data_IF_695533675916
#
_entry.id   IF_695533675916
#
_cell.length_a   1.000
_cell.length_b   1.000
_cell.length_c   1.000
_cell.angle_alpha   90.00
_cell.angle_beta   90.00
_cell.angle_gamma   90.00
#
_symmetry.space_group_name_H-M   'P 1'
#
loop_
_entity.id
_entity.type
_entity.pdbx_description
1 polymer ?
#
# COMPACT_ATOMS: atom_id res chain seq x y z
N UNK A 1 -15.59 17.11 68.99
CA UNK A 1 -16.12 17.46 67.30
C UNK A 1 -15.55 16.66 66.29
N UNK A 2 -15.94 15.79 66.23
CA UNK A 2 -16.00 15.12 65.14
C UNK A 2 -16.27 15.45 63.00
N UNK A 3 -15.08 15.65 62.80
CA UNK A 3 -15.35 15.81 61.52
C UNK A 3 -15.60 14.73 60.40
N UNK A 4 -16.70 14.16 59.62
CA UNK A 4 -16.65 12.83 58.99
C UNK A 4 -16.51 13.28 57.97
N UNK A 5 -15.47 13.75 57.06
CA UNK A 5 -15.06 13.64 56.11
C UNK A 5 -15.82 12.83 54.88
N UNK A 6 -16.76 12.36 54.59
CA UNK A 6 -17.57 11.59 53.40
C UNK A 6 -16.10 11.12 51.91
N UNK A 7 -15.88 10.35 52.26
CA UNK A 7 -15.23 9.95 50.88
C UNK A 7 -16.04 9.57 49.77
N UNK A 8 -16.12 10.11 48.92
CA UNK A 8 -17.17 10.28 47.75
C UNK A 8 -16.15 9.07 47.31
N UNK A 9 -17.64 8.17 47.21
CA UNK A 9 -16.82 6.78 46.48
C UNK A 9 -16.63 6.63 44.81
N UNK A 10 -15.45 6.58 44.28
CA UNK A 10 -14.51 6.79 43.25
C UNK A 10 -15.09 5.27 42.32
N UNK A 11 -15.90 4.47 42.76
CA UNK A 11 -16.87 3.66 41.54
C UNK A 11 -18.07 4.39 40.77
N UNK A 12 -18.55 5.20 41.94
CA UNK A 12 -19.47 5.92 41.30
C UNK A 12 -19.33 6.71 39.85
N UNK A 13 -18.18 7.64 39.86
CA UNK A 13 -17.63 8.66 39.54
C UNK A 13 -17.24 7.99 37.85
N UNK A 14 -16.61 6.80 37.92
CA UNK A 14 -16.36 5.39 37.01
C UNK A 14 -17.58 5.56 35.97
N UNK A 15 -18.68 5.13 36.84
CA UNK A 15 -19.83 4.52 36.20
C UNK A 15 -20.51 5.48 35.46
N UNK A 16 -20.26 6.69 35.96
CA UNK A 16 -20.90 8.14 35.39
C UNK A 16 -20.14 8.23 33.94
N UNK A 17 -18.87 8.24 34.01
CA UNK A 17 -18.37 8.49 32.91
C UNK A 17 -18.41 7.32 31.48
N UNK A 18 -18.37 6.32 32.14
CA UNK A 18 -18.95 4.98 31.24
C UNK A 18 -20.42 5.51 31.04
N UNK A 19 -21.46 5.73 31.30
CA UNK A 19 -22.39 5.79 30.95
C UNK A 19 -22.83 6.98 30.03
N UNK A 20 -21.91 8.19 30.29
CA UNK A 20 -21.79 10.02 29.52
C UNK A 20 -20.91 9.09 28.04
N UNK A 21 -19.95 8.17 28.15
CA UNK A 21 -19.46 7.99 26.97
C UNK A 21 -20.68 7.03 25.55
N UNK A 22 -21.34 6.07 26.38
CA UNK A 22 -22.36 5.10 26.07
C UNK A 22 -23.71 6.50 25.37
N UNK A 23 -23.97 7.23 26.38
CA UNK A 23 -25.19 8.23 25.67
C UNK A 23 -24.97 9.09 24.74
N UNK A 24 -23.45 9.28 24.59
CA UNK A 24 -23.20 10.41 24.03
C UNK A 24 -22.43 9.43 22.60
N UNK A 25 -22.45 8.32 22.46
CA UNK A 25 -22.32 7.48 21.16
C UNK A 25 -23.19 7.21 20.62
N UNK A 26 -24.72 6.86 21.58
CA UNK A 26 -25.97 6.57 21.09
C UNK A 26 -26.74 8.31 20.65
N UNK A 27 -26.84 8.98 20.82
CA UNK A 27 -26.56 10.23 20.69
C UNK A 27 -25.97 10.85 18.70
N UNK A 28 -24.45 10.51 18.86
CA UNK A 28 -24.05 10.62 17.73
C UNK A 28 -24.23 9.64 16.50
N UNK A 29 -24.29 8.42 17.01
CA UNK A 29 -25.54 7.27 15.73
C UNK A 29 -26.42 7.58 15.59
N UNK A 30 -27.55 7.85 16.54
CA UNK A 30 -28.42 8.29 15.84
C UNK A 30 -28.66 9.98 14.89
N UNK A 31 -27.44 10.96 15.27
CA UNK A 31 -27.39 12.17 14.58
C UNK A 31 -26.22 11.73 13.50
N UNK A 32 -25.50 10.61 12.86
CA UNK A 32 -25.39 9.85 11.90
C UNK A 32 -26.21 8.82 11.03
N UNK A 33 -27.45 8.65 11.75
CA UNK A 33 -28.39 8.12 10.75
C UNK A 33 -29.63 9.17 10.51
N UNK A 34 -29.11 10.44 10.47
CA UNK A 34 -29.82 11.47 9.93
C UNK A 34 -29.17 12.32 9.21
N UNK A 35 -27.86 11.80 8.40
CA UNK A 35 -27.28 12.61 7.20
C UNK A 35 -27.71 11.79 6.34
N UNK A 36 -28.34 12.49 4.91
CA UNK A 36 -28.87 12.36 4.00
C UNK A 36 -28.02 12.20 3.02
N UNK A 37 -27.59 11.36 2.22
CA UNK A 37 -26.23 11.45 1.58
C UNK A 37 -26.85 10.75 -0.01
N UNK A 38 -25.81 11.60 -0.92
CA UNK A 38 -26.37 11.62 -2.40
C UNK A 38 -25.80 9.91 -2.51
N UNK A 39 -26.42 8.95 -3.27
CA UNK A 39 -26.04 7.71 -3.62
C UNK A 39 -25.63 7.71 -5.17
N UNK A 40 -25.34 7.05 -5.78
CA UNK A 40 -24.76 6.55 -6.95
C UNK A 40 -24.93 4.96 -7.17
N UNK A 41 -25.21 4.31 -8.03
CA UNK A 41 -25.12 3.10 -8.23
C UNK A 41 -24.41 2.49 -9.49
N UNK A 42 -23.61 1.31 -9.30
CA UNK A 42 -22.62 0.45 -9.89
C UNK A 42 -22.65 -0.57 -9.74
N UNK A 43 -22.13 -1.47 -11.20
CA UNK A 43 -22.03 -2.88 -11.12
C UNK A 43 -21.45 -3.49 -9.97
N UNK A 44 -19.85 -2.40 -10.03
CA UNK A 44 -18.73 -2.95 -9.21
C UNK A 44 -17.56 -1.59 -8.94
N UNK A 45 -17.82 -1.56 -7.51
CA UNK A 45 -17.03 -0.01 -7.01
C UNK A 45 -15.90 -0.77 -6.23
N UNK A 46 -14.84 -0.23 -6.65
CA UNK A 46 -13.46 -0.50 -6.60
C UNK A 46 -12.75 0.41 -5.43
N UNK A 47 -11.87 0.11 -4.09
CA UNK A 47 -11.53 1.06 -3.69
C UNK A 47 -10.18 0.98 -3.65
N UNK A 48 -9.48 2.03 -4.14
CA UNK A 48 -8.05 2.21 -4.43
C UNK A 48 -7.53 2.27 -5.68
N UNK A 49 -6.60 2.93 -6.55
CA UNK A 49 -6.50 3.22 -7.99
C UNK A 49 -4.70 2.61 -7.84
N UNK A 50 -4.58 1.51 -7.40
CA UNK A 50 -3.57 0.88 -7.55
C UNK A 50 -3.43 0.31 -8.48
N UNK A 51 -2.17 -0.65 -8.45
CA UNK A 51 -1.88 -1.68 -9.66
C UNK A 51 -2.89 -3.37 -9.85
N UNK A 52 -3.49 -3.40 -8.53
CA UNK A 52 -4.44 -4.08 -8.30
C UNK A 52 -5.75 -3.84 -8.46
N UNK A 53 -6.32 -2.53 -8.46
CA UNK A 53 -8.11 -2.26 -8.29
C UNK A 53 -7.84 -1.54 -9.66
N UNK A 54 -6.86 -0.98 -10.73
CA UNK A 54 -6.34 -0.85 -11.75
C UNK A 54 -6.90 -1.92 -12.65
N UNK A 55 -6.05 -3.30 -12.61
CA UNK A 55 -5.76 -4.17 -13.08
C UNK A 55 -7.04 -5.03 -12.92
N UNK A 56 -7.94 -4.70 -12.12
CA UNK A 56 -9.28 -5.43 -12.37
C UNK A 56 -10.28 -5.01 -12.77
N UNK A 57 -10.37 -3.68 -12.58
CA UNK A 57 -11.23 -3.09 -13.58
C UNK A 57 -11.03 -3.04 -14.89
N UNK A 58 -9.68 -2.91 -15.38
CA UNK A 58 -9.47 -3.19 -17.09
C UNK A 58 -10.26 -4.95 -17.45
N UNK A 59 -9.57 -5.53 -16.39
CA UNK A 59 -9.84 -6.96 -16.98
C UNK A 59 -11.48 -7.14 -16.73
N UNK A 60 -12.37 -6.75 -16.32
CA UNK A 60 -13.81 -6.97 -16.06
C UNK A 60 -14.37 -6.13 -17.15
N UNK A 61 -13.84 -4.82 -17.58
CA UNK A 61 -14.07 -4.18 -18.75
C UNK A 61 -13.77 -5.11 -19.74
N UNK A 62 -13.03 -5.59 -19.91
CA UNK A 62 -12.03 -7.11 -21.06
C UNK A 62 -13.20 -7.28 -21.00
N UNK A 63 -13.56 -8.95 -20.01
CA UNK A 63 -14.66 -9.71 -20.26
C UNK A 63 -16.58 -9.26 -20.54
N UNK A 64 -16.78 -7.80 -19.77
CA UNK A 64 -17.84 -7.46 -20.10
C UNK A 64 -17.66 -5.98 -20.08
N UNK A 65 -17.99 -5.39 -21.28
CA UNK A 65 -18.40 -4.24 -21.67
C UNK A 65 -19.45 -3.16 -20.98
N UNK A 66 -20.29 -3.76 -20.83
CA UNK A 66 -21.55 -3.14 -19.98
C UNK A 66 -21.72 -2.92 -18.77
N UNK A 67 -20.53 -3.71 -18.04
CA UNK A 67 -20.20 -3.22 -16.76
C UNK A 67 -20.13 -1.76 -16.30
N UNK A 68 -20.74 -1.28 -15.38
CA UNK A 68 -20.69 0.23 -15.09
C UNK A 68 -19.70 -0.35 -13.53
N UNK A 69 -18.86 0.55 -13.45
CA UNK A 69 -17.22 0.38 -13.07
C UNK A 69 -16.90 1.77 -12.39
N UNK A 70 -16.81 1.82 -11.20
CA UNK A 70 -16.10 3.26 -10.49
C UNK A 70 -14.94 2.21 -9.81
N UNK A 71 -13.64 3.36 -9.81
CA UNK A 71 -12.33 3.70 -9.24
C UNK A 71 -12.34 4.40 -8.22
N UNK A 72 -12.46 4.42 -7.13
CA UNK A 72 -12.14 5.03 -6.46
C UNK A 72 -10.53 5.54 -5.73
N UNK A 73 -10.14 6.91 -5.69
CA UNK A 73 -8.72 6.94 -5.54
C UNK A 73 -8.33 8.26 -4.61
N UNK A 74 -7.67 7.87 -3.04
CA UNK A 74 -7.50 9.25 -1.75
C UNK A 74 -6.67 9.95 -2.40
N UNK A 75 -5.65 9.83 -3.07
CA UNK A 75 -4.75 10.48 -3.85
C UNK A 75 -5.34 12.25 -4.64
N UNK A 76 -4.72 12.74 -4.82
CA UNK A 76 -5.46 13.87 -5.61
C UNK A 76 -5.00 13.45 -7.22
N UNK A 77 -4.61 12.65 -7.40
CA UNK A 77 -4.28 11.69 -8.41
C UNK A 77 -3.61 10.63 -8.54
N UNK A 78 -4.33 9.56 -9.54
CA UNK A 78 -3.87 8.36 -10.16
C UNK A 78 -1.77 8.07 -9.86
N UNK A 79 -1.49 7.37 -8.75
CA UNK A 79 0.04 7.09 -8.57
C UNK A 79 0.61 8.47 -7.66
N UNK A 80 0.23 9.50 -6.95
CA UNK A 80 0.79 10.27 -6.55
C UNK A 80 1.40 9.86 -5.47
N UNK A 81 0.55 8.59 -4.10
CA UNK A 81 1.08 8.16 -3.20
C UNK A 81 1.83 6.87 -3.34
N UNK A 82 2.12 6.84 -4.56
CA UNK A 82 3.36 5.72 -5.26
C UNK A 82 5.11 6.65 -5.24
N UNK A 83 5.46 6.13 -4.24
CA UNK A 83 6.78 6.47 -4.70
C UNK A 83 7.52 5.26 -5.20
N UNK A 84 7.79 4.61 -6.10
CA UNK A 84 8.12 3.76 -6.26
C UNK A 84 9.25 3.51 -7.42
N UNK A 85 10.24 2.93 -7.00
CA UNK A 85 11.00 2.20 -7.86
C UNK A 85 10.93 0.73 -8.33
N UNK A 86 10.23 0.49 -9.27
CA UNK A 86 10.30 -1.15 -8.57
C UNK A 86 11.29 -2.00 -9.84
N UNK A 87 11.32 -3.50 -9.75
CA UNK A 87 11.85 -4.32 -10.78
C UNK A 87 10.39 -4.86 -11.18
N UNK A 88 10.01 -4.61 -12.31
CA UNK A 88 8.37 -5.23 -12.73
C UNK A 88 8.54 -6.69 -13.70
N UNK A 89 8.23 -7.75 -13.09
CA UNK A 89 8.06 -9.00 -14.06
C UNK A 89 6.85 -8.25 -15.36
N UNK A 90 7.11 -8.59 -16.59
CA UNK A 90 5.60 -8.02 -17.40
C UNK A 90 4.85 -8.66 -17.71
N UNK A 91 4.77 -10.65 -17.26
CA UNK A 91 3.92 -11.65 -17.61
C UNK A 91 2.37 -11.58 -16.89
N UNK A 92 2.30 -9.96 -15.90
CA UNK A 92 0.84 -9.74 -15.79
C UNK A 92 0.76 -9.34 -16.58
N UNK A 93 1.07 -8.10 -17.19
CA UNK A 93 1.07 -6.91 -17.69
C UNK A 93 0.67 -7.39 -19.46
N UNK A 94 1.35 -8.62 -19.96
CA UNK A 94 1.36 -8.85 -21.11
C UNK A 94 0.01 -10.00 -20.92
N UNK A 95 -0.03 -10.22 -19.89
CA UNK A 95 -1.94 -11.00 -19.73
C UNK A 95 -3.34 -9.94 -19.40
N UNK A 96 -2.66 -8.98 -19.24
CA UNK A 96 -3.49 -7.77 -18.86
C UNK A 96 -3.82 -7.29 -20.53
N UNK A 97 -2.48 -6.88 -21.24
CA UNK A 97 -2.57 -6.27 -22.85
C UNK A 97 -1.24 -6.81 -23.49
N UNK A 98 -1.71 -7.90 -24.16
CA UNK A 98 -0.29 -8.61 -25.20
C UNK A 98 0.21 -7.93 -25.91
N UNK A 99 -0.44 -6.47 -26.13
CA UNK A 99 -0.19 -5.64 -27.19
C UNK A 99 0.41 -4.00 -26.57
N UNK A 100 0.84 -4.32 -25.06
CA UNK A 100 1.15 -3.34 -23.80
C UNK A 100 2.60 -2.56 -24.46
N UNK A 101 3.16 -3.01 -25.57
CA UNK A 101 4.63 -2.32 -26.02
C UNK A 101 3.97 -1.18 -27.21
N UNK A 102 3.34 -1.36 -28.38
CA UNK A 102 2.39 -0.73 -28.62
C UNK A 102 1.58 0.21 -28.63
N UNK A 103 0.80 0.19 -27.10
CA UNK A 103 -0.19 1.09 -26.21
C UNK A 103 1.48 1.55 -25.54
N UNK A 104 2.64 2.05 -25.53
CA UNK A 104 3.71 2.65 -24.82
C UNK A 104 3.27 2.99 -23.76
N UNK A 105 3.23 1.26 -22.79
CA UNK A 105 3.14 1.58 -21.68
C UNK A 105 4.86 1.84 -20.97
N UNK A 106 4.81 2.44 -19.91
CA UNK A 106 5.95 2.67 -19.28
C UNK A 106 7.03 1.85 -19.29
N UNK A 107 7.50 0.55 -19.53
CA UNK A 107 8.29 -0.21 -18.88
C UNK A 107 9.71 -0.09 -20.23
N UNK A 108 10.34 1.26 -19.63
CA UNK A 108 11.31 1.77 -20.85
C UNK A 108 12.57 0.75 -20.60
N UNK A 109 12.94 0.66 -19.34
CA UNK A 109 14.52 0.31 -18.74
C UNK A 109 14.52 -1.22 -18.91
N UNK A 110 14.67 -1.99 -19.63
CA UNK A 110 14.95 -3.23 -19.27
C UNK A 110 16.35 -3.64 -18.15
N UNK A 111 16.03 -4.62 -17.36
CA UNK A 111 17.00 -5.02 -16.76
C UNK A 111 18.43 -5.44 -17.61
N UNK A 112 19.48 -5.32 -17.68
CA UNK A 112 20.76 -5.33 -17.73
C UNK A 112 21.53 -6.07 -17.20
N UNK A 113 21.78 -5.44 -16.28
CA UNK A 113 22.86 -6.74 -14.82
C UNK A 113 21.97 -7.07 -13.63
N UNK A 114 21.98 -7.70 -12.99
CA UNK A 114 21.22 -8.68 -12.08
C UNK A 114 22.20 -9.02 -10.51
N UNK A 115 22.60 -8.15 -9.56
CA UNK A 115 23.38 -8.45 -8.87
C UNK A 115 22.85 -8.33 -7.28
N UNK A 116 23.17 -9.56 -6.35
CA UNK A 116 23.24 -9.63 -5.14
C UNK A 116 24.23 -9.68 -4.10
N UNK A 117 24.29 -8.74 -2.86
CA UNK A 117 25.78 -8.71 -1.91
C UNK A 117 24.95 -8.64 -0.61
N UNK A 118 26.21 -9.30 0.11
CA UNK A 118 26.63 -9.46 1.51
C UNK A 118 27.15 -8.07 1.69
N UNK A 119 26.77 -7.31 2.50
CA UNK A 119 27.69 -6.08 3.18
C UNK A 119 28.04 -6.63 4.17
N UNK A 120 29.46 -6.18 4.19
CA UNK A 120 29.90 -6.17 5.89
C UNK A 120 30.13 -3.99 5.58
N UNK A 121 30.71 -3.66 6.59
CA UNK A 121 30.86 -2.46 7.20
C UNK A 121 31.38 -1.14 6.14
N UNK A 122 32.71 -2.62 5.67
CA UNK A 122 33.05 -1.69 4.55
C UNK A 122 33.33 -2.16 3.44
N UNK A 123 33.04 -3.37 3.47
CA UNK A 123 33.17 -4.34 1.99
C UNK A 123 31.88 -4.95 1.65
N UNK A 124 31.78 -6.01 1.08
CA UNK A 124 30.71 -6.52 0.04
C UNK A 124 30.99 -8.03 -0.71
N UNK A 125 30.72 -8.68 -0.39
CA UNK A 125 30.42 -10.04 -0.87
C UNK A 125 29.66 -10.39 -2.14
N UNK A 126 29.85 -10.73 -3.78
CA UNK A 126 28.93 -10.34 -4.61
C UNK A 126 28.78 -12.21 -4.27
N UNK A 127 27.20 -12.49 -4.10
CA UNK A 127 26.68 -13.66 -4.64
C UNK A 127 25.99 -14.22 -5.78
N UNK A 128 26.95 -15.29 -6.44
CA UNK A 128 26.54 -15.70 -7.72
C UNK A 128 25.08 -16.03 -7.73
N UNK A 129 24.30 -15.14 -9.11
CA UNK A 129 22.80 -15.68 -9.42
C UNK A 129 22.17 -17.07 -9.43
N UNK A 130 24.08 -17.79 -9.94
CA UNK A 130 23.50 -18.94 -10.32
C UNK A 130 23.43 -19.86 -8.77
N UNK A 131 23.77 -19.38 -7.37
CA UNK A 131 23.36 -20.04 -6.35
C UNK A 131 21.88 -18.92 -5.81
N UNK A 132 21.10 -18.22 -6.67
CA UNK A 132 19.85 -17.77 -5.60
C UNK A 132 18.88 -18.22 -5.94
N UNK A 133 17.45 -18.32 -6.28
CA UNK A 133 16.30 -19.08 -6.33
C UNK A 133 15.85 -18.61 -7.36
N UNK A 134 15.56 -18.88 -8.44
CA UNK A 134 14.87 -18.64 -10.16
C UNK A 134 14.11 -17.11 -9.45
N UNK A 135 13.19 -17.59 -8.72
CA UNK A 135 12.37 -16.35 -8.46
C UNK A 135 12.89 -15.17 -8.35
N UNK A 136 14.40 -14.98 -7.90
CA UNK A 136 14.98 -13.95 -7.58
C UNK A 136 15.93 -13.24 -9.06
N UNK A 137 16.01 -14.56 -9.85
CA UNK A 137 16.46 -13.40 -11.30
C UNK A 137 15.39 -12.75 -11.80
N UNK A 138 16.19 -11.42 -12.29
CA UNK A 138 15.46 -10.16 -12.70
C UNK A 138 15.82 -10.05 -14.16
N UNK A 139 16.04 -10.91 -14.53
CA UNK A 139 16.63 -10.85 -16.50
C UNK A 139 15.07 -10.68 -16.80
N UNK A 140 15.02 -10.35 -17.88
CA UNK A 140 13.44 -9.86 -18.72
C UNK A 140 12.68 -9.35 -18.02
N UNK A 141 12.43 -8.79 -16.76
CA UNK A 141 12.30 -8.04 -16.12
C UNK A 141 12.57 -6.09 -16.36
N UNK A 142 11.28 -5.21 -15.53
CA UNK A 142 11.98 -4.02 -15.92
C UNK A 142 11.81 -3.19 -14.67
N UNK A 143 12.90 -1.98 -15.15
CA UNK A 143 13.15 -1.41 -14.01
C UNK A 143 12.01 -0.20 -14.10
N UNK A 144 10.81 0.36 -13.45
CA UNK A 144 9.73 1.25 -13.60
C UNK A 144 9.40 2.02 -12.47
N UNK A 145 8.92 3.16 -12.71
CA UNK A 145 7.97 3.99 -11.87
C UNK A 145 6.99 3.53 -11.82
N UNK A 146 6.20 2.96 -10.37
CA UNK A 146 4.77 2.34 -10.69
C UNK A 146 4.20 2.98 -10.45
N UNK A 147 4.00 4.48 -10.18
CA UNK A 147 3.58 5.82 -10.34
C UNK A 147 3.09 6.04 -11.74
N UNK A 148 4.25 5.61 -12.29
CA UNK A 148 3.85 6.20 -14.13
C UNK A 148 3.31 5.18 -14.26
N UNK A 149 3.80 3.77 -13.82
CA UNK A 149 2.65 2.53 -14.60
C UNK A 149 0.95 2.74 -13.83
N UNK A 150 0.51 2.96 -12.99
CA UNK A 150 -0.35 3.32 -12.07
C UNK A 150 -0.99 4.53 -13.04
N UNK A 151 -0.78 5.44 -13.48
CA UNK A 151 -1.14 6.54 -14.45
C UNK A 151 -1.27 5.74 -15.52
N UNK A 152 -0.44 5.12 -16.59
CA UNK A 152 -1.09 4.78 -17.60
C UNK A 152 -1.87 3.54 -17.25
N UNK A 153 -2.42 2.61 -16.53
CA UNK A 153 -3.62 1.77 -16.21
C UNK A 153 -4.68 2.24 -16.16
N UNK A 154 -4.65 3.71 -15.68
CA UNK A 154 -5.79 4.46 -15.28
C UNK A 154 -6.24 4.99 -16.44
N UNK A 155 -5.52 5.72 -17.58
CA UNK A 155 -5.64 5.92 -19.08
C UNK A 155 -6.18 4.83 -19.85
N UNK A 156 -5.64 3.33 -19.83
CA UNK A 156 -5.98 2.39 -20.22
C UNK A 156 -7.75 1.97 -19.85
N UNK A 157 -7.92 2.10 -18.65
CA UNK A 157 -9.46 1.66 -17.55
C UNK A 157 -10.22 2.66 -18.47
N UNK A 158 -9.79 4.22 -18.12
CA UNK A 158 -10.87 5.14 -18.60
C UNK A 158 -11.07 5.05 -20.28
N UNK A 159 -10.13 5.04 -20.88
CA UNK A 159 -10.57 3.90 -22.13
C UNK A 159 -11.11 2.84 -22.36
N UNK A 160 -11.61 2.37 -21.54
CA UNK A 160 -12.73 1.08 -21.55
C UNK A 160 -13.80 1.60 -20.93
N UNK A 161 -13.80 2.84 -20.29
CA UNK A 161 -15.28 3.50 -20.19
C UNK A 161 -15.20 3.16 -18.68
N UNK A 162 -14.38 3.23 -17.63
CA UNK A 162 -14.05 2.86 -16.19
C UNK A 162 -13.88 4.30 -15.72
N UNK A 163 -14.55 4.42 -14.69
CA UNK A 163 -15.00 6.00 -13.83
C UNK A 163 -13.74 5.76 -12.84
N UNK A 164 -13.26 6.96 -12.79
CA UNK A 164 -11.78 7.11 -11.95
C UNK A 164 -12.30 8.48 -11.27
N UNK A 165 -12.33 8.29 -9.86
CA UNK A 165 -12.64 9.73 -8.51
C UNK A 165 -11.60 9.59 -7.95
N UNK A 166 -10.29 10.43 -8.60
CA UNK A 166 -9.67 11.19 -7.65
C UNK A 166 -9.88 11.86 -6.23
N UNK A 167 -8.68 11.65 -5.47
CA UNK A 167 -9.43 12.88 -4.22
C UNK A 167 -10.59 12.01 -3.28
N UNK A 168 -10.81 11.26 -3.64
CA UNK A 168 -11.74 10.26 -2.65
C UNK A 168 -11.67 9.14 -2.04
N UNK A 169 -11.47 10.30 -0.92
CA UNK A 169 -11.16 8.66 0.57
C UNK A 169 -12.41 8.63 0.58
N UNK A 170 -12.46 7.15 0.62
CA UNK A 170 -13.64 6.21 1.46
C UNK A 170 -13.37 6.08 2.90
N UNK A 171 -14.40 6.39 4.14
CA UNK A 171 -14.49 6.68 5.54
C UNK A 171 -15.22 5.68 5.48
N UNK A 172 -16.39 5.10 5.03
CA UNK A 172 -17.79 4.05 6.07
C UNK A 172 -17.83 2.53 4.77
N UNK A 173 -17.68 1.54 5.22
CA UNK A 173 -18.92 0.14 4.23
C UNK A 173 -19.93 0.16 4.50
N UNK A 174 -20.65 0.55 3.31
CA UNK A 174 -21.99 0.67 3.55
C UNK A 174 -22.90 -1.00 3.21
N UNK A 175 -23.49 -1.55 4.12
CA UNK A 175 -24.17 -2.88 4.28
C UNK A 175 -25.58 -2.90 3.68
N UNK A 176 -25.88 -3.85 3.57
CA UNK A 176 -26.96 -4.61 2.75
C UNK A 176 -28.34 -5.34 3.87
N UNK A 177 -28.88 -5.52 3.57
CA UNK A 177 -29.92 -6.16 4.70
C UNK A 177 -29.52 -7.36 5.31
N UNK A 178 -28.52 -8.18 4.33
CA UNK A 178 -28.46 -9.60 4.74
C UNK A 178 -26.86 -9.78 5.27
N UNK A 179 -26.25 -8.26 5.26
CA UNK A 179 -24.99 -8.40 5.83
C UNK A 179 -24.18 -8.31 5.11
N UNK A 180 -24.10 -8.31 3.60
CA UNK A 180 -23.52 -8.28 2.64
C UNK A 180 -22.93 -7.17 2.53
N UNK A 181 -21.91 -6.59 2.02
CA UNK A 181 -21.00 -5.41 1.57
C UNK A 181 -21.77 -5.22 0.38
N UNK A 182 -22.29 -3.71 0.43
CA UNK A 182 -23.24 -2.80 -0.67
C UNK A 182 -22.49 -2.18 -1.23
N UNK A 183 -21.52 -1.14 -0.61
CA UNK A 183 -21.06 -0.23 -0.96
C UNK A 183 -19.79 0.93 0.03
N UNK A 184 -19.88 1.92 -0.14
CA UNK A 184 -18.63 2.87 0.29
C UNK A 184 -18.93 4.17 0.91
N UNK A 185 -19.16 5.12 1.51
CA UNK A 185 -19.18 6.54 1.53
C UNK A 185 -17.77 6.95 0.91
N UNK A 186 -18.08 7.52 0.75
CA UNK A 186 -16.74 8.23 -0.43
C UNK A 186 -16.74 10.23 -0.39
N UNK A 187 -15.51 10.79 0.11
CA UNK A 187 -15.43 11.98 -0.22
C UNK A 187 -16.15 13.00 1.23
N UNK A 188 -16.16 11.80 2.31
CA UNK A 188 -16.12 12.49 3.88
C UNK A 188 -15.47 13.36 4.07
N UNK A 189 -15.74 14.56 4.68
CA UNK A 189 -14.31 15.65 5.10
C UNK A 189 -15.06 16.26 6.31
N UNK A 190 -13.76 16.89 7.72
CA UNK A 190 -14.59 17.22 8.35
C UNK A 190 -14.74 16.86 9.59
N UNK A 191 -14.94 15.26 9.82
CA UNK A 191 -14.97 14.37 10.24
C UNK A 191 -13.60 13.65 11.48
N UNK A 192 -13.46 14.13 12.84
CA UNK A 192 -12.20 13.51 13.40
C UNK A 192 -12.41 12.04 13.78
N UNK A 193 -11.18 11.77 13.94
CA UNK A 193 -11.56 10.30 14.56
C UNK A 193 -12.23 10.14 15.98
N UNK A 194 -12.95 10.90 16.68
CA UNK A 194 -13.58 10.75 17.88
C UNK A 194 -15.24 10.95 17.20
N UNK A 195 -14.97 11.11 16.20
CA UNK A 195 -16.63 11.20 15.48
C UNK A 195 -17.36 12.41 15.70
N UNK A 196 -16.57 13.58 15.93
CA UNK A 196 -16.71 15.21 15.93
C UNK A 196 -16.51 15.30 14.83
N UNK A 197 -17.42 16.76 14.57
CA UNK A 197 -18.06 17.01 13.06
C UNK A 197 -17.56 18.57 13.12
N UNK A 198 -16.94 19.29 12.13
CA UNK A 198 -16.23 20.61 12.05
C UNK A 198 -17.44 21.28 11.00
N UNK A 199 -17.44 22.89 11.69
CA UNK A 199 -18.35 23.62 10.91
C UNK A 199 -18.07 23.46 8.85
N UNK A 200 -17.11 22.62 8.76
CA UNK A 200 -16.87 22.58 7.33
C UNK A 200 -17.21 20.78 6.82
N UNK A 201 -17.87 20.00 7.65
CA UNK A 201 -18.21 18.92 7.54
C UNK A 201 -19.20 19.12 5.85
N UNK A 202 -18.43 17.69 5.11
CA UNK A 202 -19.34 17.28 4.28
C UNK A 202 -19.59 16.01 4.45
N UNK A 203 -20.74 15.31 3.94
CA UNK A 203 -21.23 14.28 4.18
C UNK A 203 -20.39 13.23 3.29
N UNK A 204 -19.84 13.37 2.16
CA UNK A 204 -19.75 12.38 1.14
C UNK A 204 -20.99 11.90 0.68
N UNK A 205 -20.86 11.05 -0.19
CA UNK A 205 -21.80 10.37 -0.82
C UNK A 205 -21.50 8.52 -0.85
N UNK A 206 -22.44 8.57 -1.10
CA UNK A 206 -22.54 6.56 -0.65
C UNK A 206 -22.43 5.95 -2.43
N UNK A 207 -21.57 5.49 -2.59
CA UNK A 207 -21.01 4.67 -4.39
C UNK A 207 -21.60 3.41 -3.82
N UNK A 208 -22.71 2.62 -3.77
CA UNK A 208 -23.53 1.41 -3.88
C UNK A 208 -22.86 0.53 -5.36
N UNK A 209 -22.77 -0.61 -4.96
CA UNK A 209 -22.11 -1.93 -5.98
C UNK A 209 -23.13 -3.21 -6.30
N UNK A 210 -22.99 -3.77 -6.84
CA UNK A 210 -23.38 -5.50 -6.59
C UNK A 210 -22.03 -6.03 -6.46
N UNK A 211 -21.15 -5.87 -6.34
CA UNK A 211 -19.75 -6.30 -5.53
C UNK A 211 -18.95 -4.48 -5.22
N UNK A 212 -18.04 -4.82 -4.37
CA UNK A 212 -17.28 -4.03 -3.67
C UNK A 212 -15.86 -4.88 -3.80
N UNK A 213 -14.56 -4.01 -4.35
CA UNK A 213 -13.79 -4.91 -4.54
C UNK A 213 -12.43 -3.65 -3.63
N UNK A 214 -12.13 -4.11 -2.71
CA UNK A 214 -10.92 -3.18 -1.38
C UNK A 214 -9.39 -3.86 -1.48
N UNK A 215 -8.61 -2.96 -2.65
CA UNK A 215 -7.49 -2.57 -2.94
C UNK A 215 -6.47 -1.39 -2.68
N UNK A 216 -6.92 -1.07 -1.20
CA UNK A 216 -6.21 0.22 -0.49
C UNK A 216 -5.02 -0.23 0.22
N UNK A 217 -4.36 -1.27 -0.39
CA UNK A 217 -2.83 -1.53 -0.37
C UNK A 217 -3.03 -2.30 1.11
N UNK A 218 -1.39 -2.18 1.86
CA UNK A 218 -1.15 -3.21 3.00
C UNK A 218 -1.97 -2.75 4.43
N UNK A 219 -2.46 -1.49 4.59
CA UNK A 219 -3.08 -1.31 5.43
C UNK A 219 -4.46 -0.27 5.77
N UNK A 220 -5.14 -0.88 4.61
CA UNK A 220 -6.49 -0.52 4.22
C UNK A 220 -7.07 -0.40 5.09
N UNK A 221 -8.25 0.76 5.85
CA UNK A 221 -9.00 0.90 7.13
C UNK A 221 -10.13 0.10 6.77
N UNK A 222 -10.92 0.08 5.48
CA UNK A 222 -11.88 -1.01 5.32
C UNK A 222 -11.46 -2.07 5.28
N UNK A 223 -10.84 -2.91 4.25
CA UNK A 223 -10.13 -4.22 4.46
C UNK A 223 -9.80 -4.56 5.58
N UNK A 224 -9.10 -4.03 6.54
CA UNK A 224 -9.42 -3.95 8.13
C UNK A 224 -10.93 -4.57 8.72
N UNK A 225 -12.15 -4.06 8.76
CA UNK A 225 -13.38 -3.96 8.69
C UNK A 225 -13.83 -5.40 8.49
N UNK A 226 -13.43 -5.84 7.70
CA UNK A 226 -14.22 -6.72 6.65
C UNK A 226 -13.50 -7.88 6.60
N UNK A 227 -12.01 -7.62 7.34
CA UNK A 227 -11.39 -8.87 7.73
C UNK A 227 -11.91 -9.33 8.89
N UNK A 228 -12.36 -9.13 9.86
CA UNK A 228 -13.37 -8.61 11.31
C UNK A 228 -13.86 -9.50 11.25
N UNK A 229 -14.97 -8.47 9.91
CA UNK A 229 -16.43 -8.75 10.08
C UNK A 229 -16.52 -9.86 9.79
N UNK A 230 -16.23 -10.39 8.87
CA UNK A 230 -16.41 -11.42 8.26
C UNK A 230 -15.39 -13.03 9.17
N UNK A 231 -14.63 -12.69 9.94
CA UNK A 231 -13.35 -13.42 10.38
C UNK A 231 -13.10 -13.64 9.24
N UNK A 232 -12.52 -13.23 8.32
CA UNK A 232 -11.69 -13.34 7.07
C UNK A 232 -10.11 -14.49 7.14
N UNK A 233 -9.54 -14.10 8.53
CA UNK A 233 -8.46 -14.31 8.77
C UNK A 233 -8.42 -15.07 9.57
N UNK A 234 -9.10 -16.23 10.29
CA UNK A 234 -9.84 -17.30 10.50
C UNK A 234 -8.58 -18.73 10.22
N UNK A 235 -7.95 -19.28 11.30
CA UNK A 235 -7.19 -20.14 11.49
C UNK A 235 -5.71 -19.69 10.64
N UNK A 236 -5.63 -18.40 10.27
CA UNK A 236 -4.67 -17.52 9.74
C UNK A 236 -3.05 -17.74 10.47
N UNK A 237 -1.76 -17.59 10.13
CA UNK A 237 -0.88 -17.14 11.11
C UNK A 237 -1.29 -15.06 11.04
N UNK A 238 -0.77 -15.05 12.40
CA UNK A 238 -0.22 -13.11 12.32
C UNK A 238 0.45 -12.39 11.07
N UNK A 239 -0.37 -11.39 10.46
CA UNK A 239 0.92 -11.41 9.71
C UNK A 239 2.20 -10.42 9.63
N UNK A 240 3.19 -10.43 9.05
CA UNK A 240 4.27 -9.92 8.91
C UNK A 240 4.50 -8.72 8.35
N UNK A 241 4.99 -7.97 9.10
CA UNK A 241 5.13 -6.35 7.83
C UNK A 241 6.69 -5.94 8.09
N UNK A 242 6.84 -5.59 7.06
CA UNK A 242 8.37 -4.39 6.70
C UNK A 242 8.00 -3.17 6.55
N UNK A 243 8.97 -1.98 7.12
CA UNK A 243 8.94 -0.58 6.64
C UNK A 243 9.94 -0.55 5.04
N UNK A 244 9.29 -0.43 4.38
CA UNK A 244 10.13 0.27 3.20
C UNK A 244 10.29 1.62 3.04
N UNK A 245 11.82 1.97 3.25
CA UNK A 245 12.06 3.70 2.51
C UNK A 245 12.67 3.69 1.22
N UNK A 246 12.71 4.53 0.91
CA UNK A 246 12.97 5.14 -0.36
C UNK A 246 13.23 6.09 -0.46
N UNK A 247 14.42 6.50 -1.55
CA UNK A 247 14.79 7.73 -2.10
C UNK A 247 15.26 8.16 -3.17
N UNK A 248 14.42 8.80 -4.48
CA UNK A 248 15.29 9.04 -5.52
C UNK A 248 16.48 9.94 -6.01
N UNK A 249 17.58 9.33 -6.49
CA UNK A 249 18.94 10.52 -6.69
C UNK A 249 18.96 10.58 -7.79
N UNK A 250 18.89 11.89 -8.35
CA UNK A 250 19.60 12.25 -9.51
C UNK A 250 21.44 11.84 -9.52
N UNK A 251 22.24 11.63 -10.03
CA UNK A 251 23.48 11.10 -9.72
C UNK A 251 24.44 11.30 -11.09
N UNK A 252 25.87 11.72 -11.04
CA UNK A 252 26.49 11.85 -12.00
C UNK A 252 26.52 10.56 -12.93
N UNK A 253 26.26 10.99 -14.43
CA UNK A 253 26.20 10.15 -15.15
C UNK A 253 27.79 9.05 -15.48
N UNK A 254 28.84 9.42 -14.86
CA UNK A 254 29.64 8.62 -15.11
C UNK A 254 29.53 7.68 -13.94
N UNK A 255 28.79 7.57 -13.30
CA UNK A 255 28.81 6.24 -12.16
C UNK A 255 27.10 5.80 -12.34
N UNK A 256 26.81 6.12 -12.74
CA UNK A 256 25.00 5.45 -13.70
C UNK A 256 25.49 4.78 -14.64
N UNK A 257 24.90 3.65 -13.92
CA UNK A 257 24.62 1.71 -15.17
C UNK A 257 23.37 1.68 -15.72
N UNK A 258 23.05 2.49 -16.81
CA UNK A 258 21.14 1.89 -16.46
C UNK A 258 20.64 0.52 -17.08
N UNK A 259 19.72 0.27 -16.40
CA UNK A 259 19.17 -1.21 -16.43
C UNK A 259 20.21 -2.13 -15.09
N UNK A 260 21.05 -1.50 -14.08
CA UNK A 260 21.47 -2.08 -13.56
C UNK A 260 20.45 -2.48 -12.08
N UNK A 261 20.52 -3.22 -11.55
CA UNK A 261 19.57 -4.20 -10.44
C UNK A 261 20.50 -4.46 -9.59
N UNK A 262 20.48 -3.95 -7.52
CA UNK A 262 21.49 -3.92 -6.89
C UNK A 262 20.83 -4.64 -5.80
N UNK A 263 20.61 -5.98 -5.31
CA UNK A 263 20.30 -6.41 -3.85
C UNK A 263 21.12 -6.79 -3.09
N UNK A 264 20.78 -6.01 -1.68
CA UNK A 264 22.05 -6.73 -0.40
C UNK A 264 21.19 -6.49 0.67
N UNK A 265 21.56 -7.58 1.17
CA UNK A 265 21.11 -8.13 2.84
C UNK A 265 22.77 -7.91 3.92
N UNK A 266 22.88 -8.09 5.30
CA UNK A 266 23.45 -7.53 6.11
C UNK A 266 23.71 -6.55 6.41
N UNK A 267 24.95 -5.89 6.45
CA UNK A 267 25.07 -4.61 6.93
C UNK A 267 24.13 -2.98 6.65
N UNK A 268 23.79 -2.58 7.39
CA UNK A 268 23.93 -2.03 8.82
C UNK A 268 22.84 -3.08 10.00
N UNK A 269 21.97 -3.50 9.57
CA UNK A 269 21.07 -4.65 10.25
C UNK A 269 21.99 -5.70 10.61
N UNK A 270 22.91 -6.10 10.06
CA UNK A 270 23.46 -7.35 10.69
C UNK A 270 22.58 -8.58 10.28
N UNK A 271 22.33 -9.92 10.90
CA UNK A 271 22.09 -11.08 10.08
C UNK A 271 20.65 -11.02 11.25
N UNK A 272 20.78 -10.51 12.61
CA UNK A 272 19.75 -10.77 13.84
C UNK A 272 18.60 -9.75 13.30
N UNK A 273 18.27 -9.22 12.31
CA UNK A 273 16.97 -8.20 12.12
C UNK A 273 16.71 -8.69 10.95
N UNK A 274 15.62 -8.78 10.19
CA UNK A 274 15.44 -9.09 8.75
C UNK A 274 15.11 -8.30 7.85
N UNK A 275 15.46 -7.88 6.93
CA UNK A 275 15.45 -6.59 5.86
C UNK A 275 16.54 -6.67 5.03
N UNK A 276 16.68 -5.66 4.06
CA UNK A 276 17.87 -5.67 3.22
C UNK A 276 17.48 -4.39 2.62
N UNK A 277 18.30 -3.81 1.02
CA UNK A 277 18.60 -3.03 1.10
C UNK A 277 18.41 -3.42 -1.16
N UNK A 278 17.75 -2.30 -1.84
CA UNK A 278 18.37 -1.90 -2.76
C UNK A 278 18.59 -0.95 -3.79
N UNK A 279 18.99 -1.09 -4.99
CA UNK A 279 19.43 0.27 -5.67
C UNK A 279 19.20 -0.02 -7.48
N UNK A 280 18.76 0.91 -7.48
CA UNK A 280 18.10 0.18 -9.50
C UNK A 280 18.32 1.48 -9.72
N UNK A 281 19.07 1.44 -11.21
CA UNK A 281 19.54 2.30 -12.19
C UNK A 281 18.33 2.82 -12.62
N UNK A 282 17.51 3.54 -13.12
CA UNK A 282 16.44 4.01 -14.04
C UNK A 282 16.94 4.78 -15.08
N UNK A 283 16.27 5.19 -16.02
CA UNK A 283 17.00 6.36 -17.28
C UNK A 283 16.63 8.08 -16.18
N UNK A 284 17.38 8.47 -17.25
CA UNK A 284 17.65 9.97 -17.04
C UNK A 284 18.93 10.24 -15.76
N UNK A 285 19.62 9.51 -15.54
CA UNK A 285 20.65 9.48 -14.65
C UNK A 285 20.01 9.13 -12.85
N UNK A 286 18.89 8.85 -12.95
CA UNK A 286 18.43 8.26 -11.80
C UNK A 286 18.60 6.68 -11.11
N UNK A 287 18.21 7.02 -9.96
CA UNK A 287 18.37 6.12 -9.15
C UNK A 287 17.63 6.08 -7.95
N UNK A 288 16.96 4.83 -8.16
CA UNK A 288 16.21 4.31 -6.72
C UNK A 288 17.00 3.52 -5.91
N UNK A 289 17.13 4.47 -4.45
CA UNK A 289 18.09 3.76 -3.21
C UNK A 289 16.49 3.17 -2.06
N UNK A 290 16.54 1.99 -1.78
CA UNK A 290 16.00 1.30 -0.87
C UNK A 290 16.19 0.64 0.15
N UNK A 291 15.86 0.73 1.07
CA UNK A 291 15.94 -0.24 2.58
C UNK A 291 14.81 -0.42 3.37
N UNK A 292 14.91 -1.63 3.88
CA UNK A 292 13.40 -2.45 4.22
C UNK A 292 13.97 -3.08 5.21
N UNK A 293 13.10 -2.85 6.67
CA UNK A 293 13.65 -3.41 7.73
C UNK A 293 12.16 -3.95 8.03
N UNK A 294 12.10 -5.37 9.16
CA UNK A 294 10.86 -5.65 9.03
C UNK A 294 10.53 -5.29 10.48
N UNK A 295 9.68 -4.87 11.18
CA UNK A 295 9.02 -4.67 12.19
C UNK A 295 8.93 -5.34 13.41
N UNK A 296 9.23 -6.74 13.33
CA UNK A 296 9.36 -7.45 14.54
C UNK A 296 10.93 -7.58 14.98
N UNK A 297 11.73 -6.79 14.62
CA UNK A 297 12.95 -6.73 15.80
C UNK A 297 12.67 -6.51 17.08
N UNK A 298 13.66 -6.63 17.46
CA UNK A 298 13.62 -7.22 18.90
C UNK A 298 14.57 -6.04 19.56
N UNK A 299 15.03 -5.03 19.14
CA UNK A 299 15.67 -4.14 19.99
C UNK A 299 15.27 -2.72 19.79
N UNK A 300 14.60 -2.08 20.90
CA UNK A 300 13.45 -0.92 20.92
C UNK A 300 14.03 0.34 19.93
N UNK A 301 15.62 0.30 20.58
CA UNK A 301 16.57 1.60 20.16
C UNK A 301 16.50 1.17 18.45
N UNK A 302 16.25 0.75 17.79
CA UNK A 302 16.64 0.33 16.68
C UNK A 302 15.31 1.11 15.87
N UNK A 303 15.95 1.80 15.16
CA UNK A 303 15.25 3.41 13.90
C UNK A 303 15.38 2.58 12.70
N UNK A 304 14.19 2.04 12.17
CA UNK A 304 14.65 1.85 10.41
C UNK A 304 14.97 3.25 9.77
N UNK A 305 14.96 4.35 9.78
CA UNK A 305 15.44 5.60 9.16
C UNK A 305 16.67 5.81 9.53
N UNK A 306 16.78 5.85 10.78
CA UNK A 306 18.14 5.35 11.18
C UNK A 306 19.40 4.68 10.02
N UNK A 307 18.83 3.17 10.21
CA UNK A 307 19.46 2.11 9.45
C UNK A 307 19.14 2.76 7.86
N UNK A 308 18.51 2.89 7.21
CA UNK A 308 18.41 3.65 5.86
C UNK A 308 19.76 4.88 5.72
N UNK A 309 19.79 5.16 6.74
CA UNK A 309 20.93 6.67 6.51
C UNK A 309 22.43 5.97 6.90
N UNK A 310 22.66 5.06 7.80
CA UNK A 310 23.79 4.52 7.86
C UNK A 310 24.01 3.72 6.67
N UNK A 311 23.27 2.99 5.80
CA UNK A 311 23.28 2.40 4.67
C UNK A 311 23.63 3.53 3.68
N UNK A 312 23.44 4.48 3.48
CA UNK A 312 23.48 5.38 2.37
C UNK A 312 25.35 5.99 3.31
N UNK A 313 25.66 5.49 4.34
CA UNK A 313 27.19 5.73 4.62
C UNK A 313 28.23 4.44 3.95
N UNK A 314 27.53 3.78 3.53
CA UNK A 314 28.21 2.65 2.94
C UNK A 314 29.00 3.10 1.82
N UNK A 315 30.65 2.90 1.88
CA UNK A 315 31.67 3.31 0.70
C UNK A 315 31.08 2.87 -0.52
N UNK A 316 30.24 2.22 -1.06
CA UNK A 316 29.91 1.85 -1.96
C UNK A 316 28.57 2.71 -2.64
N UNK A 317 27.54 2.92 -1.66
CA UNK A 317 26.64 3.55 -1.86
C UNK A 317 27.12 4.86 -1.57
N UNK A 318 27.50 5.48 -0.54
CA UNK A 318 28.65 7.18 -0.65
C UNK A 318 29.34 7.28 -1.87
N UNK A 319 29.64 6.74 -2.58
CA UNK A 319 30.55 7.30 -3.48
C UNK A 319 29.32 6.93 -4.79
N UNK A 320 28.51 6.27 -5.27
CA UNK A 320 27.65 6.34 -5.87
C UNK A 320 26.56 7.46 -5.83
N UNK A 321 26.26 7.99 -4.50
CA UNK A 321 25.07 9.05 -3.94
C UNK A 321 26.25 10.39 -4.46
N UNK A 322 27.68 10.70 -3.85
CA UNK A 322 28.66 11.44 -4.18
C UNK A 322 28.48 12.16 -5.10
N UNK A 323 27.71 14.32 -4.71
CA UNK A 323 27.18 14.88 -5.44
C UNK A 323 26.12 15.16 -6.62
N UNK A 324 25.53 13.91 -6.16
CA UNK A 324 23.62 13.41 -6.45
C UNK A 324 23.11 14.55 -5.80
N UNK A 325 22.14 14.51 -5.99
CA UNK A 325 20.97 15.06 -5.70
C UNK A 325 19.47 14.29 -5.26
N UNK A 326 19.32 14.35 -4.43
CA UNK A 326 18.07 13.87 -3.61
C UNK A 326 16.43 14.33 -4.32
N UNK A 327 16.04 13.61 -5.07
CA UNK A 327 14.85 14.57 -5.72
C UNK A 327 13.75 13.57 -5.17
N UNK A 328 13.65 13.27 -4.71
CA UNK A 328 12.21 12.44 -3.82
C UNK A 328 12.53 11.19 -2.47
N UNK A 329 11.18 10.89 -1.85
CA UNK A 329 11.78 10.04 -0.93
C UNK A 329 10.26 9.47 -0.26
N UNK A 330 10.36 8.82 0.44
CA UNK A 330 8.88 7.99 0.85
C UNK A 330 9.05 7.11 1.95
N UNK A 331 8.45 6.29 2.21
CA UNK A 331 8.13 5.43 3.31
C UNK A 331 6.53 4.41 3.13
N UNK A 332 6.78 3.18 2.77
CA UNK A 332 5.49 2.19 2.94
C UNK A 332 6.29 0.57 3.87
N UNK A 333 4.67 0.83 4.46
CA UNK A 333 4.56 -0.86 4.91
C UNK A 333 4.76 -1.55 3.70
N UNK A 334 5.05 -3.14 3.74
CA UNK A 334 5.09 -4.10 2.63
C UNK A 334 4.82 -5.23 3.53
N UNK A 335 3.67 -6.10 3.55
CA UNK A 335 3.16 -7.31 4.53
C UNK A 335 4.52 -8.77 3.71
N UNK A 336 4.62 -9.33 5.03
CA UNK A 336 5.72 -10.61 4.52
C UNK A 336 5.43 -11.60 5.04
N UNK A 337 3.79 -12.02 5.22
CA UNK A 337 3.50 -13.02 5.96
C UNK A 337 3.47 -14.40 4.90
N UNK A 338 3.30 -14.46 3.72
CA UNK A 338 3.53 -15.49 3.50
C UNK A 338 2.17 -16.27 3.10
N UNK A 339 2.43 -17.57 2.18
CA UNK A 339 0.82 -17.59 2.14
C UNK A 339 -0.20 -18.57 3.52
N UNK A 340 0.59 -18.71 4.73
CA UNK A 340 0.20 -19.25 5.38
C UNK A 340 -0.99 -18.24 6.65
N UNK A 341 -0.48 -16.87 5.94
CA UNK A 341 -1.00 -15.32 7.12
C UNK A 341 -2.42 -15.12 5.95
N UNK A 342 -2.46 -15.44 4.51
CA UNK A 342 -3.21 -14.98 3.85
C UNK A 342 -4.58 -15.36 4.52
N UNK A 343 -5.86 -14.01 4.13
CA UNK A 343 -7.11 -14.48 4.70
C UNK A 343 -8.04 -15.11 3.16
N UNK A 344 -9.04 -15.39 3.75
CA UNK A 344 -9.91 -15.47 2.34
C UNK A 344 -9.83 -14.07 1.79
N UNK A 345 -9.51 -14.37 0.52
CA UNK A 345 -9.80 -12.96 -0.36
C UNK A 345 -11.83 -12.46 -0.41
N UNK A 346 -12.40 -13.63 -0.44
CA UNK A 346 -14.25 -13.23 -0.92
C UNK A 346 -14.44 -13.23 0.10
N UNK A 347 -15.66 -12.47 0.07
CA UNK A 347 -16.69 -12.37 1.49
C UNK A 347 -17.61 -11.83 0.71
N UNK A 348 -18.82 -11.78 1.55
CA UNK A 348 -20.26 -11.50 1.17
C UNK A 348 -20.30 -10.23 0.66
N UNK A 349 -20.58 -10.10 -1.33
CA UNK A 349 -20.86 -8.66 -2.03
C UNK A 349 -19.43 -8.19 -1.66
N UNK A 350 -18.29 -9.00 -2.11
CA UNK A 350 -17.01 -8.57 -2.41
C UNK A 350 -15.43 -8.72 -1.91
N UNK A 351 -15.05 -8.89 -2.58
CA UNK A 351 -13.54 -9.44 -1.94
C UNK A 351 -12.18 -8.21 -1.74
N UNK A 352 -10.93 -8.89 -1.35
CA UNK A 352 -9.57 -8.05 -1.09
C UNK A 352 -8.95 -7.96 -1.98
N UNK A 353 -8.13 -6.89 -2.37
CA UNK A 353 -7.18 -7.75 -3.99
C UNK A 353 -5.87 -6.89 -3.72
N UNK A 354 -5.07 -7.46 -4.18
CA UNK A 354 -3.84 -6.68 -3.83
C UNK A 354 -2.85 -6.89 -2.54
N UNK A 355 -2.29 -6.28 -2.00
CA UNK A 355 -1.75 -5.73 -0.24
C UNK A 355 -2.63 -5.88 0.57
N UNK A 356 -3.90 -5.54 0.04
CA UNK A 356 -4.97 -5.46 0.81
C UNK A 356 -5.57 -6.89 1.54
N UNK A 357 -5.20 -8.18 0.79
CA UNK A 357 -5.27 -9.45 0.93
C UNK A 357 -3.84 -10.22 1.53
N UNK A 358 -2.59 -9.00 1.66
CA UNK A 358 -1.30 -9.57 1.49
C UNK A 358 -1.00 -10.46 0.66
N UNK A 359 -1.39 -10.08 -0.81
CA UNK A 359 -1.24 -11.12 -1.65
C UNK A 359 0.69 -10.36 -2.34
N UNK A 360 1.51 -10.41 -1.68
CA UNK A 360 2.89 -10.32 -1.74
C UNK A 360 3.60 -11.31 -2.01
N UNK A 361 4.22 -11.40 -3.38
CA UNK A 361 5.66 -12.14 -3.17
C UNK A 361 6.77 -11.97 -2.47
N UNK A 362 7.33 -12.30 -1.79
CA UNK A 362 7.97 -11.68 -0.84
C UNK A 362 9.75 -12.43 -1.44
N UNK A 363 9.84 -13.31 -2.12
CA UNK A 363 11.06 -13.66 -2.90
C UNK A 363 11.14 -12.75 -4.17
N UNK A 364 9.78 -12.58 -4.89
CA UNK A 364 10.35 -11.20 -5.69
C UNK A 364 10.42 -9.67 -5.57
N UNK A 365 9.55 -9.36 -4.45
CA UNK A 365 9.53 -8.10 -3.94
C UNK A 365 8.83 -7.24 -4.99
N UNK A 366 8.18 -7.31 -5.94
CA UNK A 366 7.97 -7.04 -7.39
C UNK A 366 6.69 -7.02 -7.92
#
# INVERSE_FOLDING_TARGET
MNNHSKRIDGGLLRGLSVWVKIFQGMQLEKQMSEIERETMDYDVVIVGAGPAGLSAAIRLKQLDSELDIVVLEKGSEVGAHILSGAVLDPSGLVRLFPDWKARNAPLTVPVKEDNFYVLGEAGQIRLPNALMPPLMNNHGNYIVSMGNVCRWLAEQAEALGVEIFAGMACSELVYGAQGELRGVVAGEFGKSGDGSISEAYEPGMELLGKYVFLSEGVRGSLSKQVIEKYDLAAGCDVPKFGLGMKEIWEVDPERHNEGEVTHSLGWPLGFKNSGGSFIYHLDNNQVYVGYIVDLNYRNPYLSPYMEFQRFKHHPKVAKLLKGGKRIAYGARAVTKGGAQSLPKVAFPGGALLGCSAGLVNLPRIK
#
